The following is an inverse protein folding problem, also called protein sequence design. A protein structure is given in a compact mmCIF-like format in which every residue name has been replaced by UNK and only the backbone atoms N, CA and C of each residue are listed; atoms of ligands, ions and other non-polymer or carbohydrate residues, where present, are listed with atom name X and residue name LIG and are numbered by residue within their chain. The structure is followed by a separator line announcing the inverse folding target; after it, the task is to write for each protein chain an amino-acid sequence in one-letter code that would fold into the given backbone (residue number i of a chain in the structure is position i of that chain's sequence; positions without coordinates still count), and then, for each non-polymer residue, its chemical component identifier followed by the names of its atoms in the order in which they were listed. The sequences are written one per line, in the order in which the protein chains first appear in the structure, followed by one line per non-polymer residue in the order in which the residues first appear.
data_IF_203498764912
#
_entry.id   IF_203498764912
#
_cell.length_a   1.000
_cell.length_b   1.000
_cell.length_c   1.000
_cell.angle_alpha   90.00
_cell.angle_beta   90.00
_cell.angle_gamma   90.00
#
_symmetry.space_group_name_H-M   'P 1'
#
loop_
_entity.id
_entity.type
_entity.pdbx_description
1 polymer ?
#
# COMPACT_ATOMS: atom_id res chain seq x y z
N UNK A 1 14.61 10.86 0.34
CA UNK A 1 14.15 9.63 0.94
C UNK A 1 12.93 10.22 0.93
N UNK A 2 11.87 9.46 0.86
CA UNK A 2 10.20 10.23 0.36
C UNK A 2 9.24 9.41 1.94
N UNK A 3 10.41 9.35 2.53
CA UNK A 3 9.54 8.96 4.29
C UNK A 3 9.23 10.26 5.45
N UNK A 4 8.15 10.48 5.94
CA UNK A 4 6.76 9.75 5.76
C UNK A 4 5.83 10.04 4.49
N UNK A 5 5.94 8.56 3.70
CA UNK A 5 5.51 8.48 2.17
C UNK A 5 3.97 9.35 1.91
N UNK A 6 3.02 8.92 2.79
CA UNK A 6 2.02 8.99 2.60
C UNK A 6 1.81 10.71 3.00
N UNK A 7 2.16 11.32 4.02
CA UNK A 7 2.63 12.56 4.53
C UNK A 7 3.10 13.64 3.48
N UNK A 8 4.11 13.05 2.48
CA UNK A 8 4.75 13.50 1.59
C UNK A 8 4.06 13.58 0.56
N UNK A 9 3.29 12.46 0.07
CA UNK A 9 2.31 12.46 -1.17
C UNK A 9 1.12 13.38 -0.87
N UNK A 10 0.37 13.85 0.46
CA UNK A 10 -0.41 14.83 0.84
C UNK A 10 0.23 15.97 1.08
N UNK A 11 1.08 16.72 1.10
CA UNK A 11 2.21 17.82 0.87
C UNK A 11 2.03 18.23 -0.37
N UNK A 12 2.47 17.54 -1.25
CA UNK A 12 2.27 17.28 -2.64
C UNK A 12 1.19 18.10 -2.98
N UNK A 13 -0.26 17.08 -2.98
CA UNK A 13 -0.77 17.53 -3.24
C UNK A 13 -1.67 19.03 -2.82
N UNK A 14 -1.34 18.92 -1.22
CA UNK A 14 -1.97 20.37 -1.24
C UNK A 14 -0.75 21.52 -1.01
N UNK A 15 0.12 21.58 -1.28
CA UNK A 15 1.11 22.67 -1.45
C UNK A 15 1.25 23.20 -3.05
N UNK A 16 1.07 21.91 -3.84
CA UNK A 16 1.33 22.21 -5.55
C UNK A 16 -0.04 22.28 -5.93
N UNK A 17 -0.89 22.01 -5.58
CA UNK A 17 -2.26 21.80 -6.65
C UNK A 17 -2.55 21.21 -8.03
N UNK A 18 -1.50 20.32 -7.93
CA UNK A 18 -1.87 18.97 -8.50
C UNK A 18 -2.83 18.28 -8.38
N UNK A 19 -3.18 18.02 -9.38
CA UNK A 19 -4.38 16.96 -9.61
C UNK A 19 -4.15 15.67 -8.73
N UNK A 20 -4.95 15.10 -7.90
CA UNK A 20 -5.02 14.37 -7.10
C UNK A 20 -4.53 12.45 -8.20
N UNK A 21 -5.48 12.63 -8.93
CA UNK A 21 -4.95 11.51 -9.78
C UNK A 21 -3.52 11.21 -10.38
N UNK A 22 -2.39 12.69 -10.46
CA UNK A 22 -1.66 12.73 -10.64
C UNK A 22 -0.57 12.82 -10.27
N UNK A 23 -0.89 12.89 -8.34
CA UNK A 23 -0.25 12.17 -7.12
C UNK A 23 0.08 11.19 -6.56
N UNK A 24 1.16 10.30 -6.45
CA UNK A 24 1.00 8.61 -6.69
C UNK A 24 2.02 8.36 -5.44
N UNK A 25 1.54 8.02 -4.03
CA UNK A 25 2.58 7.15 -3.28
C UNK A 25 2.37 6.18 -3.46
N UNK A 26 3.81 5.22 -3.72
CA UNK A 26 3.75 4.04 -4.44
C UNK A 26 4.12 3.14 -2.87
N UNK A 27 4.13 3.07 -1.79
CA UNK A 27 4.16 2.18 -0.99
C UNK A 27 3.58 1.09 -1.38
N UNK A 28 2.07 1.07 -0.57
CA UNK A 28 1.39 0.08 -1.00
C UNK A 28 1.65 -0.70 -1.92
N UNK A 29 1.59 -0.66 -3.21
CA UNK A 29 2.23 -1.17 -4.30
C UNK A 29 3.59 -2.09 -4.09
N UNK A 30 4.88 -1.82 -3.10
CA UNK A 30 5.38 -2.07 -3.06
C UNK A 30 5.39 -3.31 -1.67
N UNK A 31 4.57 -3.17 -0.71
CA UNK A 31 3.96 -4.16 0.39
C UNK A 31 3.33 -5.09 -0.03
N UNK A 32 2.17 -4.99 -1.23
CA UNK A 32 1.44 -5.85 -1.69
C UNK A 32 2.62 -6.89 -2.72
N UNK A 33 3.50 -6.63 -3.46
CA UNK A 33 4.69 -7.14 -3.55
C UNK A 33 5.15 -8.26 -3.12
N UNK A 34 5.52 -7.69 -1.79
CA UNK A 34 6.20 -8.39 -0.36
C UNK A 34 5.24 -9.26 -0.01
N UNK A 35 4.04 -8.97 0.42
CA UNK A 35 2.85 -9.80 0.81
C UNK A 35 3.01 -10.88 0.16
N UNK A 36 2.85 -10.90 -1.43
CA UNK A 36 2.75 -11.36 -2.31
C UNK A 36 3.69 -12.61 -1.90
N UNK A 37 4.77 -12.07 -1.75
CA UNK A 37 6.02 -12.84 -2.05
C UNK A 37 6.18 -13.77 -0.98
N UNK A 38 5.43 -13.37 0.27
CA UNK A 38 5.60 -14.29 1.41
C UNK A 38 4.38 -15.36 1.57
N UNK A 39 3.28 -14.89 0.98
CA UNK A 39 1.94 -15.98 0.32
C UNK A 39 2.64 -17.31 -0.29
N UNK A 40 3.40 -16.64 -1.70
CA UNK A 40 4.18 -17.27 -2.68
C UNK A 40 5.14 -17.98 -1.75
N UNK A 41 5.97 -17.85 -1.34
CA UNK A 41 6.63 -18.82 -0.08
C UNK A 41 6.24 -20.16 0.60
N UNK A 42 5.23 -19.36 1.40
CA UNK A 42 3.93 -20.11 2.13
C UNK A 42 4.00 -21.76 1.46
N UNK A 43 3.15 -21.20 0.22
CA UNK A 43 2.39 -21.77 -0.73
C UNK A 43 3.37 -22.54 -1.51
N UNK A 44 4.39 -22.64 -1.47
CA UNK A 44 5.88 -23.25 -2.55
C UNK A 44 5.40 -23.12 -3.73
N UNK A 45 4.56 -21.88 -4.39
CA UNK A 45 4.10 -21.55 -6.23
C UNK A 45 4.52 -20.24 -6.25
N UNK A 46 4.64 -20.25 -7.96
CA UNK A 46 5.03 -19.20 -8.38
C UNK A 46 4.39 -17.69 -7.99
N UNK A 47 4.68 -16.72 -7.61
CA UNK A 47 4.58 -15.19 -7.27
C UNK A 47 3.51 -14.70 -8.18
N UNK A 48 3.39 -15.12 -9.19
CA UNK A 48 2.20 -14.67 -10.74
C UNK A 48 1.01 -15.31 -10.38
N UNK A 49 0.70 -16.29 -9.08
CA UNK A 49 -0.30 -16.87 -9.11
C UNK A 49 -0.80 -16.83 -8.05
N UNK A 50 -0.16 -16.23 -7.29
CA UNK A 50 -0.83 -15.15 -5.89
C UNK A 50 -1.20 -13.86 -6.24
N UNK A 51 -2.45 -13.53 -5.58
CA UNK A 51 -3.19 -12.05 -5.02
C UNK A 51 -3.45 -11.56 -4.02
N UNK A 52 -2.69 -10.79 -3.33
CA UNK A 52 -2.82 -9.89 -2.34
C UNK A 52 -2.32 -8.30 -2.52
N UNK A 53 -3.12 -7.50 -1.66
CA UNK A 53 -3.16 -6.35 -1.18
C UNK A 53 -2.97 -5.98 0.09
N UNK A 54 -2.06 -4.86 0.28
CA UNK A 54 -1.74 -4.42 1.39
C UNK A 54 -2.24 -2.17 1.78
N UNK A 55 -3.06 -2.25 2.10
CA UNK A 55 -3.66 -1.05 2.47
C UNK A 55 -3.25 -0.46 4.16
N UNK A 56 -3.33 0.92 4.00
CA UNK A 56 -2.54 1.74 5.01
C UNK A 56 -1.93 2.94 4.74
N UNK A 57 -1.30 3.01 6.01
CA UNK A 57 -0.10 3.46 6.12
C UNK A 57 1.33 2.77 5.89
N UNK A 58 2.19 3.57 4.47
CA UNK A 58 3.42 2.97 4.41
C UNK A 58 3.96 2.83 5.70
N UNK A 59 4.29 2.19 6.64
CA UNK A 59 4.96 2.14 7.69
C UNK A 59 4.56 0.74 8.57
N UNK A 60 5.26 0.49 9.24
CA UNK A 60 5.61 -1.18 10.00
C UNK A 60 4.23 -0.87 11.11
N UNK A 61 3.92 -0.22 11.37
CA UNK A 61 2.25 -0.40 12.21
C UNK A 61 0.86 0.06 11.52
N UNK A 62 1.47 0.86 10.09
CA UNK A 62 -0.24 1.12 9.69
C UNK A 62 -0.23 0.20 8.43
N UNK A 63 0.46 -0.47 7.65
CA UNK A 63 0.47 -1.64 6.81
C UNK A 63 -0.77 -2.50 7.52
N UNK A 64 -1.81 -3.19 6.48
CA UNK A 64 -2.76 -3.97 7.07
C UNK A 64 -2.58 -4.85 5.62
N UNK A 65 -2.37 -6.40 5.42
CA UNK A 65 -2.18 -6.85 5.46
C UNK A 65 -4.09 -7.85 4.95
N UNK A 66 -4.15 -7.81 3.64
CA UNK A 66 -5.45 -8.19 3.80
C UNK A 66 -5.88 -10.04 3.32
N UNK A 67 -5.42 -11.14 4.43
CA UNK A 67 -5.07 -12.40 4.09
C UNK A 67 -6.90 -12.66 4.17
N UNK A 68 -7.61 -12.26 4.38
CA UNK A 68 -8.77 -12.45 3.91
C UNK A 68 -9.32 -12.55 2.45
N UNK A 69 -9.20 -11.81 1.94
CA UNK A 69 -9.25 -11.61 0.19
C UNK A 69 -7.73 -11.99 -0.36
N UNK A 70 -6.91 -12.51 0.35
CA UNK A 70 -5.91 -12.80 -0.80
C UNK A 70 -6.13 -14.15 -1.43
N UNK A 71 -5.80 -14.81 -2.43
CA UNK A 71 -5.69 -15.87 -3.36
C UNK A 71 -4.86 -16.75 -3.83
N UNK A 72 -4.55 -17.80 -3.79
CA UNK A 72 -3.36 -18.40 -4.91
C UNK A 72 -5.00 -19.08 -6.15
N UNK A 73 -4.87 -19.04 -7.25
CA UNK A 73 -5.50 -18.76 -8.38
C UNK A 73 -6.86 -18.73 -8.37
N UNK A 74 -7.40 -17.96 -7.01
CA UNK A 74 -8.93 -17.50 -7.13
C UNK A 74 -9.25 -18.74 -5.86
N UNK A 75 -8.43 -19.83 -5.23
CA UNK A 75 -8.41 -19.82 -3.58
C UNK A 75 -8.52 -19.41 -2.84
N UNK A 76 -8.94 -18.61 -1.66
CA UNK A 76 -8.53 -18.28 -0.70
C UNK A 76 -7.72 -18.69 0.28
N UNK A 77 -6.79 -17.92 0.79
CA UNK A 77 -5.23 -18.50 0.37
C UNK A 77 -5.74 -18.99 2.57
N UNK A 78 -6.92 -18.79 3.72
CA UNK A 78 -7.97 -18.82 4.62
C UNK A 78 -7.82 -20.36 4.35
N UNK A 79 -8.46 -20.77 2.99
CA UNK A 79 -8.40 -22.38 3.00
C UNK A 79 -7.13 -23.22 2.74
N UNK A 80 -6.13 -22.80 2.74
CA UNK A 80 -4.31 -23.02 2.40
C UNK A 80 -3.64 -23.33 3.24
N UNK A 81 -4.01 -22.25 4.33
CA UNK A 81 -2.55 -21.49 5.31
C UNK A 81 -3.33 -21.48 6.43
N UNK A 82 -2.85 -22.49 7.53
CA UNK A 82 -3.19 -22.15 9.40
C UNK A 82 -3.35 -20.77 9.77
N UNK A 83 -4.58 -20.40 10.76
CA UNK A 83 -4.05 -19.16 10.93
C UNK A 83 -3.01 -18.40 11.68
N UNK A 84 -2.24 -19.27 12.35
CA UNK A 84 -0.90 -19.07 12.95
C UNK A 84 0.30 -18.76 11.88
N UNK A 85 -0.27 -19.71 10.34
CA UNK A 85 1.42 -19.38 9.31
C UNK A 85 0.54 -17.98 8.76
N UNK A 86 -0.55 -18.04 8.55
CA UNK A 86 -1.21 -16.32 8.34
C UNK A 86 -0.77 -15.21 8.93
N UNK A 87 -0.68 -15.19 10.26
CA UNK A 87 -0.48 -14.35 11.43
C UNK A 87 1.02 -14.27 11.61
N UNK A 88 2.19 -15.14 11.22
CA UNK A 88 3.26 -14.87 11.05
C UNK A 88 3.74 -14.26 9.56
N UNK A 89 3.20 -14.60 8.87
CA UNK A 89 3.41 -13.92 7.57
C UNK A 89 2.76 -12.53 7.24
N UNK A 90 1.52 -12.14 7.79
CA UNK A 90 1.16 -10.88 8.13
C UNK A 90 2.23 -9.91 9.06
N UNK A 91 3.01 -10.42 9.84
CA UNK A 91 3.94 -9.79 10.88
C UNK A 91 5.06 -9.79 9.58
N UNK A 92 5.76 -10.99 9.25
CA UNK A 92 6.80 -10.92 8.17
C UNK A 92 6.74 -9.84 6.86
N UNK A 93 5.56 -9.53 6.80
CA UNK A 93 4.99 -8.61 5.80
C UNK A 93 5.43 -7.00 5.91
N UNK A 94 4.89 -6.99 7.02
CA UNK A 94 4.84 -5.41 8.06
C UNK A 94 6.72 -4.98 8.45
N UNK A 95 7.08 -5.91 9.01
CA UNK A 95 8.66 -5.51 9.07
C UNK A 95 9.63 -5.76 8.10
N UNK A 96 9.21 -6.65 7.06
CA UNK A 96 9.96 -6.67 5.94
C UNK A 96 10.78 -5.76 5.21
N UNK A 97 10.38 -3.92 5.42
CA UNK A 97 11.05 -3.22 5.17
C UNK A 97 12.17 -2.90 6.04
N UNK A 98 12.25 -2.93 7.40
CA UNK A 98 13.02 -2.52 8.71
C UNK A 98 14.22 -3.88 8.59
N UNK A 99 13.82 -4.96 7.97
CA UNK A 99 14.71 -5.98 8.10
C UNK A 99 16.08 -5.98 7.02
N UNK A 100 15.24 -5.28 5.96
CA UNK A 100 15.66 -5.74 4.55
C UNK A 100 16.89 -3.97 4.68
N UNK A 101 16.43 -3.04 5.33
CA UNK A 101 17.32 -2.47 5.33
C UNK A 101 18.14 -2.33 7.00
N UNK A 102 18.30 -2.87 7.92
CA UNK A 102 19.10 -3.82 8.57
C UNK A 102 20.42 -4.61 8.19
N UNK A 103 19.81 -5.00 7.15
CA UNK A 103 20.54 -6.30 6.52
C UNK A 103 21.69 -5.62 5.11
N UNK A 104 21.16 -4.63 4.71
CA UNK A 104 21.76 -3.60 3.22
C UNK A 104 22.57 -2.73 4.59
N UNK A 105 22.63 -1.97 5.75
CA UNK A 105 22.59 -0.64 6.29
C UNK A 105 22.50 0.49 5.41
N UNK A 106 21.29 0.53 4.29
CA UNK A 106 21.00 1.69 3.95
C UNK A 106 19.41 1.08 3.51
N UNK A 107 18.54 1.72 2.86
CA UNK A 107 17.36 1.76 2.08
C UNK A 107 17.50 1.20 0.94
N UNK A 108 16.28 -0.18 0.95
CA UNK A 108 16.59 -1.01 -0.20
C UNK A 108 16.10 0.10 -1.17
N UNK A 109 16.53 -0.04 -2.85
CA UNK A 109 16.20 0.66 -4.19
C UNK A 109 15.78 -0.32 -5.18
N UNK A 110 15.92 -1.04 -5.51
CA UNK A 110 15.69 -2.19 -6.49
C UNK A 110 14.36 -2.63 -6.14
N UNK A 111 13.33 -3.12 -5.17
CA UNK A 111 12.06 -3.45 -5.29
C UNK A 111 11.24 -2.14 -5.49
N UNK A 112 11.82 -0.96 -4.52
CA UNK A 112 10.73 0.03 -4.93
C UNK A 112 11.42 0.85 -6.90
N UNK A 113 12.36 0.53 -7.08
CA UNK A 113 12.39 0.33 -8.63
C UNK A 113 11.47 -0.15 -9.61
N UNK A 114 11.58 -1.34 -8.93
CA UNK A 114 10.44 -2.19 -10.01
C UNK A 114 9.26 -2.07 -9.65
N UNK A 115 8.71 -1.37 -8.23
CA UNK A 115 7.56 -0.55 -7.79
C UNK A 115 7.11 0.06 -9.04
N UNK A 116 8.06 1.38 -8.92
CA UNK A 116 8.02 2.90 -9.49
C UNK A 116 7.44 2.00 -10.96
N UNK A 117 8.22 1.47 -11.60
CA UNK A 117 7.93 0.59 -13.12
C UNK A 117 6.99 -0.05 -13.34
N UNK A 118 6.37 -0.41 -12.59
CA UNK A 118 5.44 -1.39 -13.21
C UNK A 118 4.14 -0.67 -13.25
N UNK A 119 3.90 0.70 -11.98
CA UNK A 119 2.92 1.77 -12.32
C UNK A 119 2.99 2.47 -13.52
N UNK A 120 4.52 3.19 -13.51
CA UNK A 120 5.03 4.20 -14.90
C UNK A 120 4.42 3.15 -16.00
N UNK A 121 4.74 1.96 -16.51
CA UNK A 121 4.41 0.70 -17.23
C UNK A 121 2.56 1.14 -17.28
N UNK A 122 2.04 0.93 -16.39
CA UNK A 122 0.40 0.76 -16.47
C UNK A 122 0.23 2.66 -16.78
N UNK A 123 0.82 3.49 -16.65
CA UNK A 123 0.14 4.98 -16.96
C UNK A 123 0.36 5.00 -18.55
N UNK A 124 1.77 4.39 -18.98
CA UNK A 124 2.07 4.52 -20.47
C UNK A 124 1.36 3.99 -21.18
N UNK A 125 0.77 2.82 -21.05
CA UNK A 125 0.63 1.47 -21.93
C UNK A 125 -0.91 1.48 -21.22
N UNK A 126 -1.23 2.24 -20.98
CA UNK A 126 -3.11 2.45 -20.32
C UNK A 126 -3.47 0.89 -19.80
N UNK A 127 -3.02 0.12 -18.70
CA UNK A 127 -2.95 -0.55 -18.63
C UNK A 127 -4.41 -1.12 -18.03
N UNK A 128 -4.57 -0.09 -16.76
CA UNK A 128 -5.95 0.04 -16.00
C UNK A 128 -5.74 -1.14 -14.88
N UNK A 129 -4.88 -1.61 -14.43
CA UNK A 129 -3.88 -2.27 -13.04
C UNK A 129 -4.36 -1.76 -12.17
N UNK A 130 -4.80 -2.27 -11.01
CA UNK A 130 -4.67 -2.44 -10.03
C UNK A 130 -3.51 -2.57 -9.13
N UNK A 131 -3.01 -1.29 -8.23
CA UNK A 131 -2.52 -1.28 -7.56
C UNK A 131 -2.77 -0.49 -5.92
N UNK A 132 -2.56 -1.04 -5.15
CA UNK A 132 -2.46 -0.43 -3.59
C UNK A 132 -1.60 1.05 -3.56
N UNK A 133 -2.24 2.15 -3.60
CA UNK A 133 -1.29 3.21 -3.82
C UNK A 133 -1.49 4.49 -3.03
N UNK A 134 -0.91 5.24 -2.24
CA UNK A 134 -1.34 6.47 -1.27
C UNK A 134 -1.47 7.30 -2.50
N UNK A 135 -2.49 7.72 -2.07
CA UNK A 135 -3.68 8.84 -2.94
C UNK A 135 -4.55 9.58 -1.83
N UNK A 136 -4.97 10.58 -2.08
CA UNK A 136 -5.65 11.85 -1.77
C UNK A 136 -7.52 11.64 -1.44
N UNK A 137 -7.83 11.11 -0.51
CA UNK A 137 -9.14 10.91 0.36
C UNK A 137 -9.99 12.03 0.07
N UNK A 138 -11.38 11.72 -0.14
CA UNK A 138 -12.42 12.52 0.46
C UNK A 138 -13.36 11.91 0.17
N UNK A 139 -14.10 11.08 1.13
CA UNK A 139 -14.73 10.67 1.63
C UNK A 139 -14.99 8.86 1.60
N UNK A 140 -13.75 8.65 0.66
CA UNK A 140 -13.52 6.99 0.35
C UNK A 140 -13.07 6.37 1.34
N UNK A 141 -13.62 5.52 1.86
CA UNK A 141 -13.38 4.48 3.20
C UNK A 141 -13.59 5.25 4.61
N UNK A 142 -15.09 6.44 4.37
CA UNK A 142 -15.31 7.57 5.53
C UNK A 142 -13.99 8.30 6.00
N UNK A 143 -12.96 8.40 4.89
CA UNK A 143 -11.48 9.01 5.30
C UNK A 143 -11.60 9.99 4.45
N UNK A 144 -11.11 11.70 5.15
CA UNK A 144 -10.85 12.65 4.23
C UNK A 144 -9.81 13.41 4.89
N UNK A 145 -9.04 14.23 3.98
CA UNK A 145 -7.81 15.05 3.86
C UNK A 145 -6.86 14.53 4.41
N UNK A 146 -6.11 13.54 3.41
CA UNK A 146 -5.19 13.00 3.75
C UNK A 146 -4.62 11.81 2.88
N UNK A 147 -3.91 11.56 2.29
CA UNK A 147 -2.84 10.22 1.25
C UNK A 147 -2.87 9.27 2.57
N UNK A 148 -3.47 8.12 2.19
CA UNK A 148 -2.83 6.54 2.92
C UNK A 148 -3.53 5.89 1.40
N UNK A 149 -3.13 4.55 1.62
CA UNK A 149 -2.54 3.56 0.48
C UNK A 149 -3.91 2.88 0.92
N UNK A 150 -4.47 2.64 -0.67
CA UNK A 150 -6.02 1.74 -0.72
C UNK A 150 -5.87 1.52 -2.29
N UNK A 151 -6.46 0.24 -2.73
CA UNK A 151 -6.51 0.53 -4.37
C UNK A 151 -7.06 1.32 -5.19
N UNK A 152 -6.45 0.94 -5.90
CA UNK A 152 -6.76 2.33 -7.20
C UNK A 152 -6.22 1.66 -8.53
N UNK A 153 -7.54 1.86 -9.62
CA UNK A 153 -6.73 1.47 -10.72
C UNK A 153 -6.16 2.69 -11.39
N UNK A 154 -4.66 2.04 -12.25
CA UNK A 154 -3.69 3.43 -13.17
C UNK A 154 -3.71 2.55 -14.40
N UNK A 155 -4.24 3.93 -15.20
CA UNK A 155 -4.43 4.15 -16.19
C UNK A 155 -3.54 5.40 -17.15
N UNK A 156 -4.26 6.06 -18.47
CA UNK A 156 -3.11 6.64 -19.02
C UNK A 156 -3.14 8.44 -18.15
N UNK A 157 -4.24 8.50 -17.50
CA UNK A 157 -4.37 10.07 -16.79
C UNK A 157 -3.86 9.71 -15.37
N UNK A 158 -3.01 8.89 -14.93
CA UNK A 158 -2.68 8.24 -13.55
C UNK A 158 -4.14 7.74 -12.91
N UNK A 159 -4.22 8.08 -12.10
CA UNK A 159 -5.48 7.17 -11.05
C UNK A 159 -6.54 7.64 -11.24
N UNK A 160 -7.53 6.91 -12.05
CA UNK A 160 -8.55 6.94 -12.76
C UNK A 160 -9.55 6.34 -11.82
N UNK A 161 -9.34 5.44 -10.94
CA UNK A 161 -10.75 4.65 -9.63
C UNK A 161 -10.18 4.84 -8.70
N UNK A 162 -10.61 4.89 -7.27
CA UNK A 162 -10.26 4.36 -5.80
C UNK A 162 -11.39 3.32 -6.08
N UNK A 163 -10.79 1.96 -5.59
CA UNK A 163 -11.91 0.71 -5.55
C UNK A 163 -12.32 1.17 -3.81
N UNK A 164 -13.44 1.25 -3.46
CA UNK A 164 -13.90 0.78 -2.04
C UNK A 164 -14.28 -0.84 -1.81
N UNK A 165 -13.50 -1.51 -1.15
CA UNK A 165 -13.32 -2.72 -0.60
C UNK A 165 -14.37 -2.96 0.61
N UNK A 166 -15.38 -4.08 0.56
CA UNK A 166 -15.87 -4.04 1.63
C UNK A 166 -14.77 -4.77 2.88
N UNK A 167 -14.35 -3.95 4.01
CA UNK A 167 -13.92 -4.37 4.78
C UNK A 167 -14.29 -4.72 6.01
N UNK A 168 -14.08 -5.97 6.81
CA UNK A 168 -14.82 -6.56 8.26
C UNK A 168 -14.49 -5.35 9.11
N UNK A 169 -15.03 -5.20 10.18
CA UNK A 169 -14.98 -4.64 11.15
C UNK A 169 -13.48 -4.63 11.75
N UNK A 170 -12.89 -5.64 11.94
CA UNK A 170 -11.26 -5.46 12.31
C UNK A 170 -10.35 -4.70 11.11
N UNK A 171 -10.43 -4.71 9.71
CA UNK A 171 -9.73 -4.33 9.21
C UNK A 171 -10.05 -2.72 8.59
N UNK A 172 -11.73 -2.10 9.19
CA UNK A 172 -12.06 -0.78 8.88
C UNK A 172 -11.09 -0.44 10.57
N UNK A 173 -10.94 -1.02 11.32
CA UNK A 173 -10.99 -0.48 12.85
C UNK A 173 -9.27 -0.17 12.49
N UNK A 174 -8.50 -1.13 12.03
CA UNK A 174 -6.94 -1.10 11.94
C UNK A 174 -6.67 0.36 10.56
N UNK A 175 -7.59 0.34 9.77
CA UNK A 175 -7.46 1.46 8.72
C UNK A 175 -7.75 2.78 9.34
N UNK A 176 -8.38 2.98 10.08
CA UNK A 176 -8.99 4.21 11.06
C UNK A 176 -7.47 4.42 12.15
N UNK A 177 -7.02 3.45 12.82
CA UNK A 177 -5.88 3.58 13.43
C UNK A 177 -5.11 4.05 12.12
N UNK A 178 -4.29 3.49 11.17
CA UNK A 178 -3.46 4.05 10.26
C UNK A 178 -4.00 5.10 10.26
N UNK A 179 -5.10 5.78 9.91
CA UNK A 179 -5.31 6.95 8.88
C UNK A 179 -5.11 8.29 10.42
N UNK A 180 -5.63 7.78 11.61
CA UNK A 180 -5.01 8.94 12.71
C UNK A 180 -3.38 8.98 13.01
N UNK A 181 -2.73 8.28 12.41
CA UNK A 181 -1.47 8.10 12.42
C UNK A 181 -0.73 8.76 11.41
N UNK A 182 -0.92 8.81 10.11
CA UNK A 182 -1.11 9.67 9.09
C UNK A 182 -1.73 10.99 9.41
N UNK A 183 -2.64 10.98 10.15
CA UNK A 183 -3.27 13.03 10.57
C UNK A 183 -2.25 12.83 11.43
N UNK A 184 -1.80 12.61 12.48
CA UNK A 184 -0.67 12.99 13.49
C UNK A 184 0.59 13.33 12.77
N UNK A 185 0.89 13.13 11.76
CA UNK A 185 2.12 13.36 11.27
C UNK A 185 1.77 14.27 10.32
N UNK A 186 0.76 14.59 9.47
CA UNK A 186 0.46 15.49 8.58
C UNK A 186 0.35 16.84 9.14
N UNK A 187 0.03 17.10 10.61
CA UNK A 187 -0.10 18.24 11.57
C UNK A 187 1.41 18.60 11.61
N UNK A 188 2.02 17.79 11.68
CA UNK A 188 3.94 18.36 11.71
C UNK A 188 3.61 19.57 10.47
N UNK A 189 3.48 19.61 9.86
CA UNK A 189 3.43 20.34 8.26
C UNK A 189 3.23 21.29 8.73
N UNK A 190 2.24 21.87 9.55
CA UNK A 190 1.63 23.31 9.59
C UNK A 190 2.81 24.15 10.50
N UNK A 191 3.78 23.24 10.79
CA UNK A 191 4.57 24.53 11.64
C UNK A 191 6.33 24.54 10.63
N UNK A 192 5.99 24.03 9.49
CA UNK A 192 6.73 24.24 8.05
C UNK A 192 6.09 25.10 7.28
N UNK A 193 7.42 26.37 7.21
CA UNK A 193 6.90 27.38 5.77
C UNK A 193 7.70 26.60 4.59
N UNK A 194 6.60 26.82 3.84
CA UNK A 194 7.23 26.73 2.61
C UNK A 194 7.70 27.88 1.60
#
# INVERSE_FOLDING_TARGET
RSNPMDTMTYLLHKEFKINKNRVIGMGGALDSARFKYRLSEALNCPGSDVEGLVIGAHSDVGMIPLDRIATYKGVPVRKLLSSDALETLVNETKVGGATLTGLLGTSAWYAPGAAVSSIVQSIICNQHKVFTCSTYLNGEYDLSNLCIGVPVIIGSNGIENIINLELDDTEKKLLMNSADAVLSTNKLLDNIKF
#
